data_IF_546920736269
#
_entry.id   IF_546920736269
#
_cell.length_a   1.000
_cell.length_b   1.000
_cell.length_c   1.000
_cell.angle_alpha   90.00
_cell.angle_beta   90.00
_cell.angle_gamma   90.00
#
_symmetry.space_group_name_H-M   'P 1'
#
loop_
_entity.id
_entity.type
_entity.pdbx_description
1 polymer ?
#
# COMPACT_ATOMS: atom_id res chain seq x y z
N UNK A 1 -23.38 15.46 26.29
CA UNK A 1 -23.51 16.80 26.88
C UNK A 1 -22.03 17.54 26.79
N UNK A 2 -22.02 18.22 26.29
CA UNK A 2 -21.33 19.77 26.59
C UNK A 2 -20.03 20.02 26.07
N UNK A 3 -20.61 21.27 25.23
CA UNK A 3 -19.56 21.95 24.27
C UNK A 3 -18.87 22.61 25.10
N UNK A 4 -17.66 22.52 24.75
CA UNK A 4 -16.18 23.93 24.92
C UNK A 4 -15.65 24.58 23.66
N UNK A 5 -16.09 25.67 23.23
CA UNK A 5 -15.38 26.24 22.45
C UNK A 5 -14.22 27.00 22.90
N UNK A 6 -13.38 27.41 22.35
CA UNK A 6 -12.45 27.98 22.29
C UNK A 6 -11.45 28.45 21.13
N UNK A 7 -11.82 29.63 20.96
CA UNK A 7 -10.70 30.41 19.82
C UNK A 7 -9.96 31.35 20.66
N UNK A 8 -9.27 31.45 20.03
CA UNK A 8 -7.66 32.30 20.36
C UNK A 8 -6.64 32.26 19.44
N UNK A 9 -6.17 32.90 18.16
CA UNK A 9 -6.22 34.15 18.07
C UNK A 9 -4.93 34.66 16.82
N UNK A 10 -5.30 35.03 15.92
CA UNK A 10 -4.43 35.63 14.78
C UNK A 10 -3.18 36.13 15.00
N UNK A 11 -2.23 35.90 13.68
CA UNK A 11 -0.91 35.71 13.40
C UNK A 11 -0.47 36.16 12.21
N UNK A 12 -0.60 37.26 12.08
CA UNK A 12 -0.14 37.56 10.30
C UNK A 12 1.49 37.55 10.17
N UNK A 13 1.73 36.94 9.10
CA UNK A 13 3.15 36.74 9.08
C UNK A 13 3.67 36.70 7.33
N UNK A 14 3.63 37.84 6.71
CA UNK A 14 3.88 37.54 5.30
C UNK A 14 4.97 37.16 5.05
N UNK A 15 5.56 35.92 4.56
CA UNK A 15 6.73 35.92 3.50
C UNK A 15 6.52 35.72 2.26
N UNK A 16 6.08 36.58 1.19
CA UNK A 16 6.39 36.52 0.19
C UNK A 16 7.39 35.69 -0.33
N UNK A 17 7.44 34.59 -1.00
CA UNK A 17 8.74 33.92 -1.95
C UNK A 17 8.00 32.56 -2.48
N UNK A 18 6.80 32.40 -3.12
CA UNK A 18 6.41 32.02 -3.49
C UNK A 18 6.93 31.51 -4.82
N UNK A 19 8.56 30.48 -5.02
CA UNK A 19 8.35 30.11 -6.89
C UNK A 19 6.90 29.90 -7.45
N UNK A 20 6.60 30.78 -8.60
CA UNK A 20 5.35 30.94 -9.22
C UNK A 20 5.64 29.45 -10.32
N UNK A 21 5.10 28.04 -9.54
CA UNK A 21 4.36 27.03 -10.00
C UNK A 21 3.42 27.50 -10.74
N UNK A 22 3.74 28.52 -12.42
CA UNK A 22 2.61 28.45 -13.01
C UNK A 22 1.99 27.92 -13.47
N UNK A 23 0.52 28.45 -13.15
CA UNK A 23 -0.80 27.37 -13.58
C UNK A 23 -0.83 26.98 -15.29
N UNK A 24 -0.08 26.02 -15.49
CA UNK A 24 0.08 24.82 -16.49
C UNK A 24 -1.18 24.23 -16.16
N UNK A 25 -1.82 24.89 -17.25
CA UNK A 25 -3.23 24.37 -17.33
C UNK A 25 -3.17 22.73 -16.92
N UNK A 26 -4.24 22.64 -15.55
CA UNK A 26 -4.97 21.59 -14.96
C UNK A 26 -5.75 20.87 -16.04
N UNK A 27 -4.80 20.00 -16.56
CA UNK A 27 -5.75 19.04 -17.68
C UNK A 27 -6.63 18.47 -16.89
N UNK A 28 -8.25 18.68 -16.99
CA UNK A 28 -8.88 18.64 -16.14
C UNK A 28 -9.45 17.17 -16.67
N UNK A 29 -8.42 15.99 -15.53
CA UNK A 29 -8.47 14.46 -16.06
C UNK A 29 -10.11 14.16 -15.55
N UNK A 30 -10.87 13.62 -16.36
CA UNK A 30 -12.22 13.03 -15.65
C UNK A 30 -12.20 11.35 -15.17
N UNK A 31 -11.91 11.85 -14.33
CA UNK A 31 -11.95 10.53 -13.19
C UNK A 31 -13.30 9.73 -13.17
N UNK A 32 -13.01 8.65 -13.38
CA UNK A 32 -14.24 7.45 -13.04
C UNK A 32 -14.29 7.76 -11.78
N UNK A 33 -15.94 7.55 -11.64
CA UNK A 33 -16.31 7.40 -10.34
C UNK A 33 -16.15 6.54 -9.19
N UNK A 34 -15.95 6.55 -7.94
CA UNK A 34 -15.32 5.52 -7.19
C UNK A 34 -16.12 4.27 -7.28
N UNK A 35 -17.64 3.96 -7.20
CA UNK A 35 -18.48 3.11 -7.31
C UNK A 35 -18.50 2.45 -8.89
N UNK A 36 -18.28 3.20 -9.50
CA UNK A 36 -17.95 2.46 -11.00
C UNK A 36 -16.95 1.83 -11.18
N UNK A 37 -15.57 2.25 -11.12
CA UNK A 37 -14.75 1.48 -10.52
C UNK A 37 -14.52 0.82 -10.15
N UNK A 38 -15.21 0.51 -8.75
CA UNK A 38 -14.89 -0.61 -7.56
C UNK A 38 -15.67 -1.81 -8.96
N UNK A 39 -16.92 -1.70 -9.01
CA UNK A 39 -17.81 -2.10 -9.55
C UNK A 39 -17.26 -2.92 -10.89
N UNK A 40 -16.33 -2.24 -11.76
CA UNK A 40 -16.19 -2.71 -12.77
C UNK A 40 -14.57 -3.66 -12.12
N UNK A 41 -14.03 -3.37 -11.45
CA UNK A 41 -13.06 -4.06 -10.61
C UNK A 41 -13.18 -5.78 -9.81
N UNK A 42 -14.23 -5.71 -9.13
CA UNK A 42 -14.92 -6.58 -8.48
C UNK A 42 -14.87 -7.97 -8.79
N UNK A 43 -15.36 -8.17 -9.90
CA UNK A 43 -15.40 -9.41 -10.64
C UNK A 43 -14.15 -9.98 -11.29
N UNK A 44 -13.06 -9.44 -11.24
CA UNK A 44 -11.46 -9.93 -11.32
C UNK A 44 -10.90 -9.65 -10.21
N UNK A 45 -10.99 -9.07 -9.06
CA UNK A 45 -10.52 -9.24 -7.93
C UNK A 45 -11.15 -10.00 -6.85
N UNK A 46 -12.52 -10.73 -7.00
CA UNK A 46 -13.11 -11.74 -6.49
C UNK A 46 -12.97 -13.09 -6.90
N UNK A 47 -12.87 -13.11 -8.21
CA UNK A 47 -13.01 -14.32 -9.22
C UNK A 47 -11.72 -14.93 -8.90
N UNK A 48 -11.87 -16.47 -8.61
CA UNK A 48 -11.47 -17.49 -7.69
C UNK A 48 -10.28 -17.96 -8.56
N UNK A 49 -10.96 -17.92 -10.44
CA UNK A 49 -9.54 -18.64 -11.20
C UNK A 49 -8.76 -17.62 -11.67
N UNK A 50 -8.58 -16.53 -10.90
CA UNK A 50 -7.25 -15.04 -10.93
C UNK A 50 -6.81 -14.73 -9.82
N UNK A 51 -5.46 -15.31 -9.76
CA UNK A 51 -4.48 -15.24 -8.84
C UNK A 51 -4.43 -13.59 -9.02
N UNK A 52 -4.64 -12.84 -7.73
CA UNK A 52 -3.48 -11.70 -7.85
C UNK A 52 -2.72 -11.32 -7.17
N UNK A 53 -1.63 -10.99 -7.72
CA UNK A 53 -0.34 -10.96 -7.18
C UNK A 53 -0.04 -9.55 -6.84
N UNK A 54 0.72 -9.19 -5.20
CA UNK A 54 1.15 -8.19 -4.57
C UNK A 54 1.70 -8.40 -3.90
N UNK A 55 2.56 -7.19 -3.26
CA UNK A 55 3.47 -6.68 -2.05
C UNK A 55 2.98 -6.19 -0.80
N UNK A 56 2.91 -6.73 0.03
CA UNK A 56 2.46 -6.35 1.02
C UNK A 56 0.76 -6.38 1.17
N UNK A 57 0.26 -7.46 0.47
CA UNK A 57 -1.37 -7.08 0.20
C UNK A 57 -2.33 -6.70 1.50
N UNK A 58 -1.75 -7.36 2.45
CA UNK A 58 -2.52 -6.80 3.53
C UNK A 58 -3.07 -5.49 3.50
N UNK A 59 -2.36 -4.98 2.57
CA UNK A 59 -2.67 -3.37 3.26
C UNK A 59 -3.36 -3.05 2.01
N UNK A 60 -2.88 -3.37 0.84
CA UNK A 60 -4.21 -3.04 0.02
C UNK A 60 -5.93 -3.95 -0.03
N UNK A 61 -5.46 -5.17 1.03
CA UNK A 61 -7.09 -5.41 1.24
C UNK A 61 -7.64 -4.60 2.15
N UNK A 62 -7.03 -4.10 3.44
CA UNK A 62 -7.58 -3.01 3.57
C UNK A 62 -8.09 -1.69 3.34
N UNK A 63 -7.08 -1.40 2.06
CA UNK A 63 -8.18 -0.54 1.03
C UNK A 63 -9.55 -0.89 0.62
N UNK A 64 -9.35 -2.12 0.02
CA UNK A 64 -10.59 -2.37 -0.67
C UNK A 64 -11.63 -3.26 -0.09
N UNK A 65 -11.47 -3.66 0.73
CA UNK A 65 -12.08 -3.97 1.66
C UNK A 65 -13.11 -3.49 2.87
N UNK A 66 -12.95 -1.60 2.77
CA UNK A 66 -13.58 -0.65 3.46
C UNK A 66 -15.03 -0.87 2.88
N UNK A 67 -16.24 -0.64 3.88
CA UNK A 67 -17.78 -0.95 3.64
C UNK A 67 -18.28 0.08 2.79
N UNK A 68 -17.34 1.66 3.29
CA UNK A 68 -17.77 2.58 2.19
C UNK A 68 -17.01 2.79 0.92
N UNK A 69 -16.12 1.81 0.62
CA UNK A 69 -15.16 1.88 -0.26
C UNK A 69 -15.62 0.84 -0.83
N UNK A 70 -16.74 0.31 -1.17
CA UNK A 70 -17.08 -1.17 -2.04
C UNK A 70 -16.67 -2.41 -1.25
N UNK A 71 -16.15 -2.73 -0.58
CA UNK A 71 -15.54 -4.00 0.19
C UNK A 71 -15.76 -5.08 -0.45
N UNK A 72 -14.63 -5.06 -1.51
CA UNK A 72 -13.74 -6.28 -2.12
C UNK A 72 -13.35 -7.03 -1.62
N UNK A 73 -12.96 -8.32 -1.61
CA UNK A 73 -12.48 -9.24 -1.44
C UNK A 73 -11.59 -9.87 -2.33
N UNK A 74 -10.24 -9.64 -1.83
CA UNK A 74 -8.83 -10.07 -2.57
C UNK A 74 -8.98 -11.57 -2.54
N UNK A 75 -9.24 -12.73 -3.64
CA UNK A 75 -9.05 -14.03 -3.28
C UNK A 75 -9.42 -14.69 -4.73
N UNK A 76 -8.45 -15.99 -5.04
CA UNK A 76 -6.76 -15.73 -4.24
C UNK A 76 -5.97 -15.08 -4.30
N UNK A 77 -4.88 -14.79 -3.54
CA UNK A 77 -3.51 -14.18 -3.12
C UNK A 77 -2.54 -14.58 -3.33
N UNK A 78 -1.61 -14.26 -3.86
CA UNK A 78 0.17 -14.41 -3.44
C UNK A 78 0.55 -13.24 -3.15
N UNK A 79 1.33 -13.41 -1.79
CA UNK A 79 1.96 -11.73 -1.71
C UNK A 79 4.29 -12.27 -1.64
N UNK A 80 4.46 -11.33 -2.12
CA UNK A 80 5.93 -11.14 -2.79
C UNK A 80 6.74 -11.00 -1.62
N UNK A 81 6.03 -10.01 -0.31
CA UNK A 81 7.00 -9.95 0.54
C UNK A 81 6.44 -11.38 1.76
N UNK A 82 5.49 -11.62 1.86
CA UNK A 82 5.61 -13.15 2.06
C UNK A 82 6.36 -14.51 1.71
N UNK A 83 6.34 -14.31 0.28
CA UNK A 83 7.05 -15.47 -0.07
C UNK A 83 8.27 -15.25 0.43
N UNK A 84 8.70 -13.57 0.21
CA UNK A 84 10.57 -13.52 0.42
C UNK A 84 10.66 -13.98 1.59
N UNK A 85 10.04 -13.63 2.98
CA UNK A 85 9.85 -14.40 4.02
C UNK A 85 10.28 -15.26 4.53
N UNK A 86 9.43 -16.03 3.58
CA UNK A 86 9.37 -17.81 3.78
C UNK A 86 10.50 -18.25 3.23
N UNK A 87 11.08 -17.84 2.24
CA UNK A 87 12.37 -18.44 0.88
C UNK A 87 13.82 -17.68 1.87
N UNK A 88 13.53 -16.73 2.80
CA UNK A 88 14.73 -16.11 3.11
C UNK A 88 15.13 -15.51 4.68
N UNK A 89 13.94 -15.53 5.00
CA UNK A 89 13.80 -15.22 6.97
C UNK A 89 14.63 -14.00 7.00
N UNK A 90 15.45 -14.17 8.06
CA UNK A 90 16.42 -12.38 8.19
C UNK A 90 17.72 -12.30 7.15
N UNK A 91 17.94 -13.20 6.34
CA UNK A 91 19.10 -13.60 5.60
C UNK A 91 19.06 -12.33 4.75
N UNK A 92 17.75 -11.91 4.11
CA UNK A 92 18.30 -10.38 2.95
C UNK A 92 18.35 -9.30 3.63
N UNK A 93 18.28 -9.21 4.78
CA UNK A 93 18.36 -7.55 5.40
C UNK A 93 17.26 -6.89 5.14
N UNK A 94 16.09 -7.72 4.68
CA UNK A 94 14.83 -6.60 4.70
C UNK A 94 14.04 -7.34 3.57
N UNK A 95 13.00 -7.20 3.48
CA UNK A 95 11.36 -7.93 2.73
C UNK A 95 10.60 -6.59 1.69
N UNK A 96 11.31 -4.97 1.77
CA UNK A 96 10.37 -4.36 1.50
C UNK A 96 10.58 -4.79 -0.10
N UNK A 97 10.16 -3.96 -1.10
CA UNK A 97 10.02 -3.98 -2.83
C UNK A 97 11.34 -3.46 -3.33
N UNK A 98 11.55 -2.23 -2.57
CA UNK A 98 13.01 -1.64 -3.15
C UNK A 98 14.29 -2.50 -2.52
N UNK A 99 14.07 -3.01 -1.41
CA UNK A 99 15.31 -3.78 -0.65
C UNK A 99 15.21 -5.12 -1.79
N UNK A 100 14.58 -5.91 -1.88
CA UNK A 100 14.01 -7.21 -2.79
C UNK A 100 14.51 -7.07 -4.41
N UNK A 101 13.71 -6.01 -4.61
CA UNK A 101 14.30 -5.56 -6.16
C UNK A 101 16.00 -5.32 -6.53
N UNK A 102 16.53 -4.57 -5.62
CA UNK A 102 17.77 -4.50 -5.42
C UNK A 102 18.78 -5.48 -5.01
N UNK A 103 18.28 -6.78 -4.21
CA UNK A 103 18.87 -7.58 -3.98
C UNK A 103 18.34 -9.04 -5.07
N UNK A 104 17.53 -9.02 -5.68
CA UNK A 104 17.21 -9.97 -6.40
C UNK A 104 17.34 -9.88 -8.21
N UNK A 105 17.48 -8.45 -8.43
CA UNK A 105 17.14 -7.87 -9.88
C UNK A 105 17.84 -7.48 -10.14
N UNK A 106 18.96 -6.69 -9.18
CA UNK A 106 19.80 -5.78 -9.27
C UNK A 106 19.23 -4.68 -9.89
N UNK A 107 17.80 -4.18 -9.24
CA UNK A 107 17.67 -2.87 -9.81
C UNK A 107 16.84 -1.98 -9.02
N UNK A 108 17.35 -0.71 -8.79
CA UNK A 108 17.02 0.66 -8.23
C UNK A 108 15.80 0.84 -8.91
N UNK A 109 14.59 0.90 -8.19
CA UNK A 109 13.18 1.22 -7.62
C UNK A 109 12.88 2.73 -8.04
N UNK A 110 12.25 3.13 -8.65
CA UNK A 110 11.25 5.01 -8.47
C UNK A 110 11.05 4.92 -6.64
N UNK A 111 12.21 5.50 -6.09
CA UNK A 111 11.29 5.91 -4.90
C UNK A 111 10.38 7.24 -4.67
N UNK A 112 9.63 6.46 -3.48
CA UNK A 112 7.99 7.27 -3.08
C UNK A 112 8.08 8.80 -3.28
N UNK A 113 9.58 8.62 -2.14
CA UNK A 113 9.96 10.35 -1.93
C UNK A 113 10.64 11.59 -3.10
N UNK A 114 10.67 10.44 -4.49
CA UNK A 114 11.22 11.25 -5.26
C UNK A 114 9.68 11.55 -6.45
N UNK A 115 9.08 11.03 -6.65
CA UNK A 115 7.53 11.34 -6.77
C UNK A 115 6.29 12.25 -5.61
N UNK A 116 6.53 11.97 -4.56
CA UNK A 116 5.65 12.71 -3.78
C UNK A 116 6.37 13.78 -2.76
N UNK A 117 8.00 14.19 -2.92
CA UNK A 117 8.49 14.91 -2.18
C UNK A 117 8.92 14.28 -0.96
N UNK A 118 9.20 15.07 -0.01
CA UNK A 118 9.83 14.44 1.30
C UNK A 118 9.48 15.22 2.59
N UNK A 119 9.09 14.41 3.46
CA UNK A 119 9.09 15.82 4.57
C UNK A 119 8.00 16.96 4.49
N UNK A 120 8.40 18.21 5.22
CA UNK A 120 6.94 19.12 4.93
C UNK A 120 6.71 19.44 3.94
N UNK A 121 7.81 19.21 2.53
CA UNK A 121 7.23 19.56 1.04
C UNK A 121 6.28 18.25 0.42
N UNK A 122 6.05 17.07 1.50
CA UNK A 122 5.35 15.62 0.78
C UNK A 122 4.14 15.95 0.66
N UNK A 123 3.59 15.94 -0.49
CA UNK A 123 2.31 15.64 -0.91
C UNK A 123 1.79 14.53 -1.26
N UNK A 124 0.78 14.48 -1.31
CA UNK A 124 0.03 12.92 -0.65
C UNK A 124 -0.24 12.43 -2.78
N UNK A 125 -0.07 11.13 -2.47
CA UNK A 125 0.05 10.61 -3.81
C UNK A 125 -1.46 10.57 -4.78
N UNK A 126 -2.39 10.69 -4.51
CA UNK A 126 -3.54 11.17 -4.98
C UNK A 126 -3.67 12.36 -5.76
N UNK A 127 -3.03 13.13 -5.15
CA UNK A 127 -2.86 14.68 -5.88
C UNK A 127 -1.82 14.62 -6.99
N UNK A 128 -0.97 13.78 -7.30
CA UNK A 128 -0.28 13.55 -8.51
C UNK A 128 -1.08 13.78 -9.83
N UNK A 129 -0.95 14.45 -10.47
CA UNK A 129 -1.13 14.12 -12.10
C UNK A 129 -0.98 12.86 -12.71
N UNK A 130 -1.96 11.79 -13.07
CA UNK A 130 -1.39 10.97 -13.42
C UNK A 130 -0.51 10.24 -14.31
N UNK A 131 0.02 11.23 -15.07
CA UNK A 131 1.22 11.32 -16.19
C UNK A 131 2.66 11.29 -14.89
N UNK A 132 2.80 11.80 -14.03
CA UNK A 132 3.45 12.21 -12.99
C UNK A 132 3.52 11.04 -11.92
N UNK A 133 2.45 10.09 -11.67
CA UNK A 133 2.37 8.87 -11.02
C UNK A 133 2.32 7.61 -11.73
N UNK A 134 2.15 7.85 -13.16
CA UNK A 134 2.55 6.45 -14.24
C UNK A 134 3.94 5.86 -14.06
N UNK A 135 4.57 6.10 -14.63
CA UNK A 135 6.27 5.09 -14.08
C UNK A 135 6.26 4.49 -12.52
N UNK A 136 6.07 4.79 -11.53
CA UNK A 136 5.87 4.81 -10.41
C UNK A 136 5.03 3.51 -10.05
N UNK A 137 3.83 3.42 -10.70
CA UNK A 137 2.37 2.45 -10.38
C UNK A 137 2.93 1.53 -11.22
N UNK A 138 3.51 1.55 -12.44
CA UNK A 138 3.61 1.01 -13.43
C UNK A 138 4.99 0.07 -13.01
N UNK A 139 6.11 0.50 -12.64
CA UNK A 139 7.16 -0.34 -12.30
C UNK A 139 7.03 -0.82 -10.74
N UNK A 140 5.72 -0.35 -10.10
CA UNK A 140 5.71 -1.20 -8.72
C UNK A 140 4.34 -2.35 -9.36
N UNK A 141 4.40 -2.81 -10.14
CA UNK A 141 3.51 -3.90 -10.68
C UNK A 141 4.19 -4.43 -11.55
N UNK A 142 5.14 -4.13 -12.01
CA UNK A 142 6.03 -5.06 -13.06
C UNK A 142 7.73 -5.72 -11.99
N UNK A 143 7.61 -4.61 -10.86
CA UNK A 143 8.62 -5.29 -9.84
C UNK A 143 7.80 -6.47 -9.15
N UNK A 144 6.92 -6.04 -8.35
CA UNK A 144 6.22 -7.63 -7.91
C UNK A 144 5.85 -8.50 -8.86
N UNK A 145 5.62 -8.44 -10.27
CA UNK A 145 5.71 -9.92 -11.28
C UNK A 145 6.75 -10.46 -11.01
N UNK A 146 7.97 -9.31 -11.02
CA UNK A 146 9.36 -10.75 -11.67
C UNK A 146 9.27 -10.80 -9.98
N UNK A 147 9.46 -10.48 -9.03
CA UNK A 147 10.14 -11.20 -7.73
C UNK A 147 9.27 -12.14 -7.89
N UNK A 148 7.50 -12.07 -7.95
CA UNK A 148 6.87 -13.63 -7.80
C UNK A 148 7.17 -14.36 -8.89
N UNK A 149 7.65 -14.21 -10.35
CA UNK A 149 8.51 -14.66 -11.35
C UNK A 149 9.60 -15.71 -10.37
N UNK A 150 10.15 -15.11 -9.31
CA UNK A 150 11.52 -15.56 -9.18
C UNK A 150 11.39 -16.82 -8.04
N UNK A 151 10.09 -16.40 -7.07
CA UNK A 151 10.11 -16.79 -5.66
C UNK A 151 9.67 -17.96 -5.40
N UNK A 152 8.54 -17.98 -6.85
CA UNK A 152 7.25 -18.77 -6.34
C UNK A 152 7.63 -20.21 -6.85
N UNK A 153 8.68 -20.40 -7.72
CA UNK A 153 9.31 -22.07 -8.34
C UNK A 153 10.30 -22.48 -7.07
N UNK A 154 10.86 -21.25 -6.24
CA UNK A 154 12.03 -21.74 -4.80
C UNK A 154 10.89 -22.20 -4.17
N UNK A 155 9.54 -22.27 -3.56
CA UNK A 155 8.96 -22.75 -2.56
C UNK A 155 9.09 -24.14 -2.99
N UNK A 156 8.73 -24.96 -4.10
CA UNK A 156 9.12 -25.84 -4.35
C UNK A 156 10.38 -26.58 -4.20
N UNK A 157 11.52 -26.02 -4.77
CA UNK A 157 13.24 -26.21 -4.94
C UNK A 157 13.21 -26.66 -3.44
N UNK A 158 13.18 -25.35 -2.64
CA UNK A 158 13.31 -25.56 -1.42
C UNK A 158 12.70 -26.27 0.01
N UNK A 159 11.66 -26.85 -0.70
CA UNK A 159 10.71 -27.97 0.26
C UNK A 159 9.74 -26.67 1.56
N UNK A 160 9.61 -25.72 1.35
CA UNK A 160 8.81 -24.72 2.21
C UNK A 160 7.56 -24.48 1.29
N UNK A 161 7.16 -24.68 0.51
CA UNK A 161 5.59 -24.24 -0.18
C UNK A 161 4.58 -24.87 0.83
N UNK A 162 5.12 -25.51 1.74
CA UNK A 162 3.71 -26.26 2.76
C UNK A 162 3.66 -25.16 3.50
N UNK A 163 4.55 -24.50 3.81
CA UNK A 163 4.45 -23.18 4.99
C UNK A 163 4.01 -22.12 4.50
N UNK A 164 4.50 -21.93 3.55
CA UNK A 164 3.53 -20.40 2.77
C UNK A 164 2.54 -20.70 1.95
N UNK A 165 1.84 -22.32 1.71
CA UNK A 165 0.29 -22.09 1.34
C UNK A 165 -0.28 -22.31 2.55
N UNK A 166 -0.20 -22.90 3.54
CA UNK A 166 -0.80 -23.52 4.65
C UNK A 166 -0.67 -22.38 5.60
N UNK A 167 0.60 -22.03 6.41
CA UNK A 167 -0.07 -20.90 6.69
C UNK A 167 0.45 -19.28 6.43
N UNK A 168 1.26 -18.86 5.97
CA UNK A 168 1.58 -17.25 5.58
C UNK A 168 0.63 -16.77 4.64
N UNK A 169 0.34 -17.54 3.45
CA UNK A 169 -0.95 -16.90 2.64
C UNK A 169 -2.07 -16.95 3.35
N UNK A 170 -2.64 -18.14 4.25
CA UNK A 170 -3.72 -18.35 4.93
C UNK A 170 -3.97 -17.07 6.04
N UNK A 171 -2.57 -16.88 6.69
CA UNK A 171 -2.93 -15.56 7.47
C UNK A 171 -3.01 -14.15 6.81
N UNK A 172 -2.81 -14.11 5.68
CA UNK A 172 -3.15 -12.84 4.85
C UNK A 172 -4.34 -12.14 5.41
N UNK A 173 -5.30 -12.62 5.01
CA UNK A 173 -6.81 -12.27 4.83
C UNK A 173 -7.43 -12.05 6.55
N UNK A 174 -6.96 -12.98 7.21
CA UNK A 174 -6.85 -13.46 9.28
C UNK A 174 -6.24 -11.80 9.88
N UNK A 175 -5.13 -11.39 9.36
CA UNK A 175 -4.35 -10.51 10.39
C UNK A 175 -5.06 -9.02 9.93
N UNK A 176 -5.77 -9.47 7.93
CA UNK A 176 -6.15 -7.81 7.82
C UNK A 176 -7.82 -7.69 8.45
N UNK A 177 -8.61 -9.23 8.56
CA UNK A 177 -10.04 -8.96 9.24
C UNK A 177 -9.71 -8.36 10.85
N UNK A 178 -8.74 -9.08 11.50
CA UNK A 178 -7.77 -8.45 13.05
C UNK A 178 -7.71 -7.20 13.12
N UNK A 179 -7.16 -7.01 12.19
CA UNK A 179 -6.56 -4.91 12.32
C UNK A 179 -7.96 -4.43 11.87
N UNK A 180 -8.64 -4.91 10.84
CA UNK A 180 -10.01 -4.00 10.72
C UNK A 180 -10.98 -3.85 11.93
N UNK A 181 -10.74 -5.06 12.32
CA UNK A 181 -11.60 -4.68 13.71
C UNK A 181 -11.16 -4.23 15.17
N UNK A 182 -9.69 -3.94 14.59
CA UNK A 182 -8.99 -3.11 16.00
C UNK A 182 -9.09 -3.91 17.39
N UNK A 183 -8.20 -3.31 18.30
CA UNK A 183 -8.48 -3.96 19.68
C UNK A 183 -8.66 -2.47 20.49
N UNK A 184 -9.52 -3.32 21.67
CA UNK A 184 -9.71 -2.14 22.85
C UNK A 184 -8.36 -1.82 23.55
N UNK A 185 -8.76 -0.55 23.71
CA UNK A 185 -7.56 0.43 24.46
C UNK A 185 -8.15 0.97 25.86
N UNK A 186 -7.75 0.75 26.85
CA UNK A 186 -8.11 1.35 28.30
C UNK A 186 -7.20 2.37 28.57
N UNK A 187 -7.50 3.87 28.01
CA UNK A 187 -6.92 4.84 27.76
C UNK A 187 -6.72 5.08 29.47
N UNK A 188 -7.30 5.20 30.09
CA UNK A 188 -6.95 5.44 31.74
C UNK A 188 -5.91 5.01 32.20
N UNK A 189 -5.56 3.83 31.28
CA UNK A 189 -4.42 2.51 31.87
C UNK A 189 -2.94 3.37 31.06
N UNK A 190 -3.25 3.81 29.98
CA UNK A 190 -2.41 4.60 29.10
C UNK A 190 -1.96 5.46 29.90
N UNK A 191 -2.67 6.55 30.27
CA UNK A 191 -2.50 7.96 30.76
C UNK A 191 -1.88 7.99 32.31
N UNK A 192 -1.89 6.77 33.16
CA UNK A 192 -0.99 6.13 33.85
C UNK A 192 0.65 5.77 33.83
N UNK A 193 1.14 5.70 32.40
CA UNK A 193 2.09 4.98 32.37
C UNK A 193 2.75 6.06 31.40
N UNK A 194 2.27 7.25 31.43
CA UNK A 194 3.03 8.56 30.80
C UNK A 194 2.92 9.52 31.92
#
# INVERSE_FOLDING_TARGET
>A
VARGQGAVGAGMGEAQGGLDVSAEAQVAYKHIGFETAMAMLRPIFEDPAILKIGHNLKYDSHILRWPRKGGIKLSPVDDTMCLSYVLDGGRVGGHSMDHLAKHWLDYDTIKFSDVCGKGAKQVPFGTLAPEAALDYAAEDADITRRLWQLFKPRLGAEQVASVYERLERTLIPILAEMEARGITVERTILERIV
#
